data_IF_437174982496
#
_entry.id   IF_437174982496
#
_cell.length_a   1.000
_cell.length_b   1.000
_cell.length_c   1.000
_cell.angle_alpha   90.00
_cell.angle_beta   90.00
_cell.angle_gamma   90.00
#
_symmetry.space_group_name_H-M   'P 1'
#
loop_
_entity.id
_entity.type
_entity.pdbx_description
1 polymer ?
#
# COMPACT_ATOMS: atom_id res chain seq x y z
N UNK A 1 3.83 -3.16 17.90
CA UNK A 1 2.85 -3.92 17.12
C UNK A 1 1.36 -3.74 17.93
N UNK A 2 1.56 -3.95 19.07
CA UNK A 2 0.19 -3.27 19.97
C UNK A 2 -0.74 -2.54 19.06
N UNK A 3 -0.70 -1.27 19.12
CA UNK A 3 -1.16 -0.37 18.78
C UNK A 3 -1.99 -0.88 17.40
N UNK A 4 -0.87 -1.79 16.03
CA UNK A 4 -1.30 -1.86 14.98
C UNK A 4 -2.46 -2.67 15.06
N UNK A 5 -2.50 -4.22 16.21
CA UNK A 5 -3.22 -5.10 16.68
C UNK A 5 -4.76 -4.24 16.78
N UNK A 6 -4.78 -3.41 17.81
CA UNK A 6 -6.03 -2.47 18.10
C UNK A 6 -6.46 -1.51 16.68
N UNK A 7 -6.24 -1.40 16.09
CA UNK A 7 -6.55 -0.61 14.88
C UNK A 7 -7.25 -2.14 14.12
N UNK A 8 -6.70 -3.09 13.42
CA UNK A 8 -7.05 -3.54 13.27
C UNK A 8 -8.40 -4.72 13.74
N UNK A 9 -8.59 -4.71 15.08
CA UNK A 9 -9.45 -5.36 16.22
C UNK A 9 -10.87 -4.18 15.82
N UNK A 10 -10.30 -3.30 16.16
CA UNK A 10 -11.50 -2.11 16.16
C UNK A 10 -11.93 -2.21 14.45
N UNK A 11 -11.66 -2.15 13.51
CA UNK A 11 -12.02 -2.50 12.30
C UNK A 11 -12.51 -3.59 12.16
N UNK A 12 -11.99 -4.52 12.43
CA UNK A 12 -13.10 -6.07 12.29
C UNK A 12 -14.29 -5.15 13.43
N UNK A 13 -14.35 -4.91 14.39
CA UNK A 13 -15.61 -4.82 15.34
C UNK A 13 -16.08 -3.80 14.57
N UNK A 14 -16.36 -3.07 13.81
CA UNK A 14 -16.87 -1.76 13.12
C UNK A 14 -17.73 -2.49 12.27
N UNK A 15 -16.93 -3.46 10.95
CA UNK A 15 -17.19 -3.60 10.17
C UNK A 15 -17.46 -5.02 9.90
N UNK A 16 -17.86 -6.31 11.15
CA UNK A 16 -17.85 -7.16 11.64
C UNK A 16 -18.28 -8.07 9.73
N UNK A 17 -19.04 -8.66 9.37
CA UNK A 17 -19.25 -9.07 7.82
C UNK A 17 -19.00 -8.71 6.87
N UNK A 18 -19.25 -7.35 7.09
CA UNK A 18 -19.37 -6.14 5.89
C UNK A 18 -18.15 -5.62 4.90
N UNK A 19 -16.97 -6.39 5.45
CA UNK A 19 -15.89 -6.34 4.72
C UNK A 19 -15.33 -7.20 3.95
N UNK A 20 -14.11 -7.42 3.06
CA UNK A 20 -13.55 -8.51 2.00
C UNK A 20 -12.42 -8.38 1.82
N UNK A 21 -11.51 -9.11 1.60
CA UNK A 21 -10.43 -9.05 1.11
C UNK A 21 -10.15 -10.26 -0.10
N UNK A 22 -9.93 -9.37 -1.25
CA UNK A 22 -9.57 -10.08 -2.73
C UNK A 22 -8.28 -9.54 -3.59
N UNK A 23 -7.48 -10.82 -3.98
CA UNK A 23 -6.54 -9.67 -5.27
C UNK A 23 -7.08 -8.94 -6.14
N UNK A 24 -6.19 -8.21 -6.47
CA UNK A 24 -6.28 -7.53 -7.62
C UNK A 24 -6.37 -8.03 -9.06
N UNK A 25 -7.23 -8.08 -9.91
CA UNK A 25 -6.85 -9.01 -10.97
C UNK A 25 -7.63 -7.76 -12.41
N UNK A 26 -7.86 -7.89 -13.23
CA UNK A 26 -8.29 -6.77 -14.50
C UNK A 26 -9.43 -6.57 -14.47
N UNK A 27 -10.06 -7.58 -13.91
CA UNK A 27 -11.82 -7.36 -13.49
C UNK A 27 -12.25 -6.34 -12.22
N UNK A 28 -11.33 -6.18 -11.38
CA UNK A 28 -11.19 -4.86 -10.48
C UNK A 28 -10.30 -3.93 -10.35
N UNK A 29 -9.23 -3.82 -11.39
CA UNK A 29 -8.74 -2.90 -11.42
C UNK A 29 -8.79 -0.93 -11.45
N UNK A 30 -10.10 -1.20 -12.44
CA UNK A 30 -10.75 -0.33 -13.04
C UNK A 30 -11.39 0.68 -11.26
N UNK A 31 -11.80 -0.33 -10.52
CA UNK A 31 -12.25 0.15 -9.27
C UNK A 31 -11.07 0.52 -7.88
N UNK A 32 -9.65 -0.25 -8.16
CA UNK A 32 -8.87 0.47 -7.53
C UNK A 32 -8.31 2.09 -7.96
N UNK A 33 -8.48 1.92 -9.25
CA UNK A 33 -8.29 3.48 -10.01
C UNK A 33 -9.34 4.27 -9.44
N UNK A 34 -10.35 4.28 -9.49
CA UNK A 34 -11.54 4.96 -9.33
C UNK A 34 -11.66 5.61 -7.62
N UNK A 35 -10.61 4.53 -7.07
CA UNK A 35 -10.49 4.58 -5.62
C UNK A 35 -9.20 5.48 -5.16
N UNK A 36 -8.11 5.46 -6.21
CA UNK A 36 -7.41 6.19 -6.51
C UNK A 36 -7.26 7.58 -6.73
N UNK A 37 -8.23 7.68 -7.71
CA UNK A 37 -8.59 9.32 -8.07
C UNK A 37 -9.32 10.15 -7.03
N UNK A 38 -10.18 9.41 -6.48
CA UNK A 38 -10.79 10.39 -5.26
C UNK A 38 -9.96 10.20 -3.93
N UNK A 39 -8.80 9.20 -3.92
CA UNK A 39 -7.94 9.71 -2.75
C UNK A 39 -7.18 10.66 -3.04
N UNK A 40 -7.26 10.75 -4.29
CA UNK A 40 -6.39 12.20 -5.28
C UNK A 40 -6.73 13.29 -4.60
N UNK A 41 -7.91 13.79 -4.62
CA UNK A 41 -8.71 14.71 -4.40
C UNK A 41 -9.01 14.92 -2.87
N UNK A 42 -9.02 13.97 -2.06
CA UNK A 42 -9.19 14.01 -0.64
C UNK A 42 -7.54 14.37 -0.04
N UNK A 43 -6.81 13.97 -0.83
CA UNK A 43 -5.19 14.34 -0.50
C UNK A 43 -5.02 15.66 -1.10
N UNK A 44 -5.46 16.49 -1.39
CA UNK A 44 -4.96 17.76 -2.51
C UNK A 44 -3.23 17.22 -2.98
N UNK A 45 -3.58 16.73 -4.14
CA UNK A 45 -2.22 15.81 -4.60
C UNK A 45 -2.13 16.94 -5.98
N UNK A 46 -3.03 17.42 -6.19
CA UNK A 46 -2.87 18.77 -7.29
C UNK A 46 -1.83 19.88 -6.98
N UNK A 47 -1.52 19.93 -5.62
CA UNK A 47 -1.17 21.18 -4.89
C UNK A 47 0.55 20.84 -4.85
N UNK A 48 0.45 19.43 -4.47
CA UNK A 48 1.74 19.15 -4.04
C UNK A 48 2.35 18.40 -5.28
N UNK A 49 3.77 18.78 -5.54
CA UNK A 49 4.50 18.08 -6.82
C UNK A 49 4.88 16.81 -6.44
N UNK A 50 5.49 16.70 -5.50
CA UNK A 50 5.57 14.78 -4.69
C UNK A 50 4.36 14.54 -4.79
N UNK A 51 3.24 14.64 -4.40
CA UNK A 51 2.39 13.82 -4.40
C UNK A 51 1.55 13.47 -5.54
N UNK A 52 1.89 14.35 -6.73
CA UNK A 52 1.74 14.25 -8.08
C UNK A 52 2.17 13.22 -8.61
N UNK A 53 3.67 13.51 -8.58
CA UNK A 53 4.25 12.23 -8.67
C UNK A 53 4.08 10.71 -8.66
N UNK A 54 3.39 10.97 -6.68
CA UNK A 54 2.92 9.38 -6.54
C UNK A 54 1.62 8.73 -7.19
N UNK A 55 1.20 9.46 -7.01
CA UNK A 55 -0.44 8.86 -7.26
C UNK A 55 -0.49 8.99 -9.15
N UNK A 56 0.72 9.76 -9.84
CA UNK A 56 0.81 9.29 -11.12
C UNK A 56 1.43 7.78 -11.60
N UNK A 57 2.51 7.46 -10.52
CA UNK A 57 2.99 6.00 -10.32
C UNK A 57 1.86 5.32 -10.00
N UNK A 58 1.16 5.15 -8.88
CA UNK A 58 -0.09 4.64 -8.93
C UNK A 58 -1.02 4.89 -9.57
N UNK A 59 -1.36 5.41 -10.70
CA UNK A 59 -2.56 5.10 -11.29
C UNK A 59 -1.60 4.29 -12.91
N UNK A 60 -0.31 4.69 -13.21
CA UNK A 60 0.53 4.04 -13.94
C UNK A 60 0.51 2.11 -13.92
N UNK A 61 0.83 2.45 -12.71
CA UNK A 61 0.93 0.59 -12.04
C UNK A 61 -0.14 0.15 -12.16
N UNK A 62 -1.53 0.10 -11.65
CA UNK A 62 -2.62 0.17 -12.25
C UNK A 62 -3.48 -0.56 -13.71
N UNK A 63 -2.77 0.83 -14.41
CA UNK A 63 -2.81 0.35 -15.95
C UNK A 63 -2.02 -0.49 -16.61
N UNK A 64 -0.89 -0.54 -16.35
CA UNK A 64 0.32 -1.43 -16.37
C UNK A 64 0.40 -2.74 -15.46
N UNK A 65 -0.56 -3.08 -14.83
CA UNK A 65 -0.68 -3.94 -13.68
C UNK A 65 -0.38 -5.52 -14.12
N UNK A 66 -0.59 -5.89 -15.35
CA UNK A 66 -0.56 -7.53 -15.99
C UNK A 66 0.98 -7.42 -16.84
N UNK A 67 1.08 -6.13 -17.15
CA UNK A 67 2.22 -5.82 -17.97
C UNK A 67 3.38 -5.61 -17.19
N UNK A 68 3.42 -5.35 -15.89
CA UNK A 68 4.70 -5.08 -15.07
C UNK A 68 4.61 -6.98 -14.18
N UNK A 69 3.08 -7.53 -14.27
CA UNK A 69 3.25 -8.64 -13.17
C UNK A 69 3.45 -8.48 -11.71
N UNK A 70 2.41 -7.29 -11.54
CA UNK A 70 2.63 -7.10 -10.44
C UNK A 70 1.26 -7.89 -9.17
N UNK A 71 1.56 -7.89 -8.36
CA UNK A 71 0.77 -8.43 -7.47
C UNK A 71 0.35 -7.53 -6.59
N UNK A 72 -1.13 -7.40 -6.38
CA UNK A 72 -2.09 -6.64 -5.38
C UNK A 72 -3.20 -7.31 -4.47
N UNK A 73 -3.56 -6.44 -4.02
CA UNK A 73 -4.96 -6.73 -3.30
C UNK A 73 -5.93 -5.64 -3.14
N UNK A 74 -6.87 -5.38 -2.60
CA UNK A 74 -8.35 -5.06 -2.01
C UNK A 74 -9.05 -5.09 -0.94
N UNK A 75 -9.42 -4.77 -0.23
CA UNK A 75 -9.94 -4.35 0.64
C UNK A 75 -11.16 -3.32 0.39
N UNK A 76 -12.56 -3.99 0.94
CA UNK A 76 -13.78 -3.66 0.87
C UNK A 76 -14.46 -3.20 1.81
N UNK A 77 -15.66 -2.54 1.83
CA UNK A 77 -16.87 -2.48 2.94
C UNK A 77 -17.82 -2.49 1.95
N UNK A 78 -19.33 -3.16 2.34
CA UNK A 78 -20.22 -3.15 2.07
C UNK A 78 -20.00 -3.09 -0.07
N UNK A 79 -19.19 -4.10 -0.12
CA UNK A 79 -18.66 -4.07 -1.69
C UNK A 79 -17.53 -3.01 -2.33
N UNK A 80 -17.70 -2.20 -1.65
CA UNK A 80 -17.31 -0.46 -2.13
C UNK A 80 -15.52 -0.51 -2.22
N UNK A 81 -14.38 -0.29 -2.78
CA UNK A 81 -12.94 -0.47 -2.34
C UNK A 81 -12.78 0.71 -1.91
N UNK A 82 -12.09 0.53 -0.48
CA UNK A 82 -11.68 1.19 0.54
C UNK A 82 -10.10 1.20 0.47
N UNK A 83 -9.51 0.49 0.84
CA UNK A 83 -8.17 0.58 -0.18
C UNK A 83 -7.65 -0.96 -0.84
N UNK A 84 -5.93 -0.49 -1.52
CA UNK A 84 -5.58 -1.13 -2.42
C UNK A 84 -4.56 -1.08 -2.18
N UNK A 85 -3.71 -2.22 -2.21
CA UNK A 85 -1.82 -2.27 -2.40
C UNK A 85 -1.69 -3.14 -3.43
N UNK A 86 -0.23 -2.62 -4.02
CA UNK A 86 0.35 -3.17 -5.06
C UNK A 86 2.26 -3.78 -4.62
N UNK A 87 2.45 -4.28 -4.76
CA UNK A 87 4.21 -4.71 -5.06
C UNK A 87 4.39 -6.00 -5.75
N UNK A 88 5.55 -6.13 -5.44
CA UNK A 88 6.27 -7.56 -6.34
C UNK A 88 7.39 -8.00 -5.69
N UNK A 89 7.65 -9.44 -5.65
CA UNK A 89 8.68 -9.93 -5.29
C UNK A 89 10.10 -9.29 -5.76
N UNK A 90 11.19 -8.60 -4.99
CA UNK A 90 12.48 -8.08 -5.76
C UNK A 90 13.38 -9.42 -5.81
N UNK A 91 12.80 -10.87 -5.11
CA UNK A 91 14.11 -11.73 -4.91
C UNK A 91 13.43 -12.86 -4.48
N UNK A 92 14.43 -13.73 -3.95
CA UNK A 92 13.60 -15.51 -3.21
C UNK A 92 13.04 -14.82 -2.13
N UNK A 93 13.82 -14.36 -1.69
CA UNK A 93 12.90 -14.08 0.10
C UNK A 93 12.60 -12.85 0.52
N UNK A 94 12.73 -12.19 -0.63
CA UNK A 94 12.30 -10.59 -0.21
C UNK A 94 11.01 -9.79 -1.15
N UNK A 95 9.85 -9.72 -0.33
CA UNK A 95 8.86 -8.97 -1.48
C UNK A 95 8.48 -7.08 -1.20
N UNK A 96 8.28 -6.42 -2.13
CA UNK A 96 8.54 -5.33 -2.09
C UNK A 96 6.60 -4.69 -1.64
N UNK A 97 6.54 -3.55 -0.62
CA UNK A 97 5.60 -3.55 -1.14
C UNK A 97 5.20 -1.63 -1.87
N UNK A 98 5.08 -1.46 -2.80
CA UNK A 98 5.11 -0.62 -3.57
C UNK A 98 4.41 0.50 -3.22
N UNK A 99 2.93 0.37 -3.30
CA UNK A 99 1.91 1.46 -3.31
C UNK A 99 0.50 0.43 -2.24
N UNK A 100 0.63 1.67 -1.21
CA UNK A 100 -0.85 1.16 -0.22
C UNK A 100 -1.42 2.59 -0.10
N UNK A 101 -2.80 2.23 -0.37
CA UNK A 101 -3.48 3.52 -0.17
C UNK A 101 -4.97 2.71 0.32
N UNK A 102 -5.29 3.88 1.21
CA UNK A 102 -6.63 3.55 2.12
C UNK A 102 -7.35 5.36 2.08
N UNK A 103 -8.49 5.29 2.48
CA UNK A 103 -9.42 6.19 2.83
C UNK A 103 -9.15 6.44 4.51
N UNK A 104 -8.82 7.63 4.60
CA UNK A 104 -8.11 8.44 5.87
C UNK A 104 -9.14 7.96 7.09
N UNK A 105 -10.45 8.10 6.09
CA UNK A 105 -11.53 8.58 7.55
C UNK A 105 -12.10 6.75 7.71
N UNK A 106 -11.79 5.98 6.86
CA UNK A 106 -11.69 4.39 7.15
C UNK A 106 -10.77 4.33 8.54
N UNK A 107 -11.65 4.32 9.59
CA UNK A 107 -10.33 4.02 10.44
C UNK A 107 -9.86 2.50 10.62
N UNK A 108 -8.55 2.38 11.10
CA UNK A 108 -7.86 0.77 10.70
C UNK A 108 -7.65 -0.01 8.96
N UNK A 109 -8.18 1.06 8.35
CA UNK A 109 -8.18 0.38 6.88
C UNK A 109 -6.66 0.55 6.17
N UNK A 110 -5.72 1.02 6.94
CA UNK A 110 -4.29 0.95 6.27
C UNK A 110 -3.50 -0.43 6.95
N UNK A 111 -3.39 -0.42 8.26
CA UNK A 111 -3.42 -1.78 9.00
C UNK A 111 -3.64 -3.10 8.22
N UNK A 112 -5.45 -2.71 8.38
CA UNK A 112 -6.13 -3.79 7.75
C UNK A 112 -5.56 -4.40 6.47
N UNK A 113 -5.39 -3.18 5.46
CA UNK A 113 -5.29 -4.29 4.15
C UNK A 113 -3.70 -4.73 4.33
N UNK A 114 -2.77 -3.74 5.01
CA UNK A 114 -1.30 -4.32 5.13
C UNK A 114 -1.42 -5.86 5.82
N UNK A 115 -2.26 -6.03 7.01
CA UNK A 115 -2.83 -7.53 7.51
C UNK A 115 -2.41 -8.64 6.35
N UNK A 116 -4.09 -7.96 5.94
CA UNK A 116 -4.65 -9.13 4.60
C UNK A 116 -3.52 -9.46 3.37
N UNK A 117 -2.89 -8.33 2.85
CA UNK A 117 -1.58 -8.56 1.51
C UNK A 117 -0.81 -9.52 2.41
N UNK A 118 -0.21 -8.99 2.65
CA UNK A 118 0.75 -10.23 3.99
C UNK A 118 0.33 -11.26 4.03
N UNK A 119 -0.92 -11.72 4.95
CA UNK A 119 -1.17 -12.74 5.05
C UNK A 119 -1.72 -13.76 4.10
N UNK A 120 -1.80 -12.96 3.00
CA UNK A 120 -2.48 -13.56 1.45
C UNK A 120 -1.43 -13.78 0.33
N UNK A 121 -0.64 -12.85 0.01
CA UNK A 121 -0.19 -12.73 -0.44
C UNK A 121 1.84 -12.92 -0.62
N UNK A 122 2.05 -12.76 0.95
CA UNK A 122 3.71 -12.81 1.01
C UNK A 122 4.10 -13.90 1.79
N UNK A 123 3.13 -14.56 2.21
CA UNK A 123 3.99 -15.81 2.86
C UNK A 123 4.84 -16.87 2.61
N UNK A 124 5.25 -16.45 1.56
CA UNK A 124 6.75 -17.74 0.84
C UNK A 124 7.47 -16.55 0.93
N UNK A 125 7.76 -15.12 1.45
CA UNK A 125 8.87 -14.38 1.87
C UNK A 125 8.99 -14.15 3.30
N UNK A 126 10.66 -14.58 2.92
CA UNK A 126 11.31 -14.05 4.54
C UNK A 126 10.73 -12.46 5.17
N UNK A 127 11.06 -11.72 4.25
CA UNK A 127 11.02 -9.94 4.83
C UNK A 127 10.00 -9.59 3.55
N UNK A 128 8.95 -8.60 3.76
CA UNK A 128 8.24 -7.77 3.29
C UNK A 128 8.96 -6.13 3.36
N UNK A 129 9.01 -5.96 2.48
CA UNK A 129 10.05 -4.34 2.38
C UNK A 129 8.66 -3.32 2.31
N UNK A 130 8.55 -2.05 2.56
CA UNK A 130 7.61 -1.56 2.78
C UNK A 130 8.03 0.32 1.92
N UNK A 131 9.21 0.25 1.43
CA UNK A 131 10.18 1.17 1.38
C UNK A 131 9.99 1.95 1.71
N UNK A 132 10.58 3.54 1.52
CA UNK A 132 11.28 4.57 2.36
C UNK A 132 9.84 5.68 2.98
N UNK A 133 9.94 6.51 3.78
CA UNK A 133 8.99 7.71 4.25
C UNK A 133 9.07 8.60 3.53
N UNK A 134 9.75 8.82 2.52
CA UNK A 134 10.01 9.79 1.59
C UNK A 134 10.15 11.49 2.10
N UNK A 135 10.30 11.35 3.43
CA UNK A 135 10.92 12.51 4.44
C UNK A 135 9.08 12.79 5.18
N UNK A 136 8.49 12.05 4.84
CA UNK A 136 7.27 12.78 5.95
C UNK A 136 7.12 12.01 7.68
N UNK A 137 6.95 12.85 8.23
CA UNK A 137 7.26 12.18 9.84
C UNK A 137 6.56 11.37 10.07
N UNK A 138 5.03 12.05 9.92
CA UNK A 138 3.68 11.00 10.26
C UNK A 138 4.33 9.85 9.07
N UNK A 139 4.48 9.54 7.89
CA UNK A 139 4.58 7.95 7.47
C UNK A 139 6.19 7.28 8.12
N UNK A 140 6.85 8.12 8.19
CA UNK A 140 7.96 7.45 9.23
C UNK A 140 7.45 6.95 10.43
N UNK A 141 6.69 7.39 11.41
CA UNK A 141 6.53 6.72 12.39
C UNK A 141 5.34 5.80 12.62
N UNK A 142 4.75 6.01 11.24
CA UNK A 142 3.65 5.00 10.51
C UNK A 142 4.68 3.91 10.56
N UNK A 143 5.29 3.63 9.69
CA UNK A 143 6.48 2.43 9.54
C UNK A 143 7.21 2.31 10.49
N UNK A 144 7.98 3.20 10.81
CA UNK A 144 8.69 2.43 12.16
C UNK A 144 7.69 1.55 13.50
N UNK A 145 6.59 1.82 13.95
CA UNK A 145 5.65 1.52 14.61
C UNK A 145 5.48 -0.03 14.14
N UNK A 146 5.84 -0.41 12.97
CA UNK A 146 5.63 -2.08 12.79
C UNK A 146 7.10 -2.72 12.97
N UNK A 147 7.75 -1.67 13.37
CA UNK A 147 9.14 -2.82 14.61
C UNK A 147 9.96 -3.25 13.56
N UNK A 148 10.32 -2.21 12.42
CA UNK A 148 11.30 -3.33 10.92
C UNK A 148 12.43 -4.09 11.49
N UNK A 149 12.70 -5.38 11.26
CA UNK A 149 13.98 -5.71 11.95
C UNK A 149 15.49 -5.20 11.27
N UNK A 150 15.41 -4.57 10.09
CA UNK A 150 16.49 -4.08 10.01
C UNK A 150 16.03 -2.29 8.93
N UNK A 151 16.49 -2.10 8.37
CA UNK A 151 16.89 -0.78 7.87
C UNK A 151 17.40 -1.12 6.21
N UNK A 152 16.73 -0.91 5.54
CA UNK A 152 17.60 -0.90 4.42
C UNK A 152 18.69 0.31 3.97
N UNK A 153 20.11 0.19 3.27
CA UNK A 153 20.76 1.25 3.25
C UNK A 153 20.63 1.37 1.59
N UNK A 154 20.13 2.44 1.31
CA UNK A 154 20.39 3.15 -0.02
C UNK A 154 21.10 4.33 -0.16
N UNK A 155 22.00 4.37 -1.37
CA UNK A 155 22.98 4.63 -2.19
C UNK A 155 22.38 5.45 -3.40
N UNK A 156 22.70 6.75 -4.17
CA UNK A 156 22.51 7.54 -4.69
C UNK A 156 23.99 7.29 -5.84
N UNK A 157 23.60 6.51 -6.97
CA UNK A 157 24.74 6.24 -8.27
C UNK A 157 24.34 7.71 -8.76
N UNK A 158 25.63 8.77 -8.84
CA UNK A 158 25.89 9.55 -10.10
C UNK A 158 26.67 9.28 -11.31
N UNK A 159 26.32 9.46 -12.37
CA UNK A 159 27.81 9.70 -13.56
C UNK A 159 28.93 10.67 -13.01
N UNK A 160 30.30 10.29 -12.68
CA UNK A 160 31.16 11.50 -12.75
C UNK A 160 31.58 12.11 -14.18
N UNK A 161 30.86 13.63 -14.16
CA UNK A 161 31.66 14.07 -15.81
C UNK A 161 32.56 14.22 -15.48
N UNK A 162 34.06 14.34 -16.34
CA UNK A 162 35.64 14.16 -16.29
C UNK A 162 35.22 15.68 -17.26
#
# INVERSE_FOLDING_TARGET
LHGKRNHINKFKNLYGDRWSYEPITSENAEECFQMALKWREQNGCEDDPKKRGEICVTMNALRLFQELELIGGVLRIDGEVVAFTIGEPICSDTFVVHIEKAFAEIEGAYPMINQQFVEHECREYLYVNREEDTGAEGLRKAKLSYRPVFMVEKGTVTEINE
#
